data_IF_278397554949
#
_entry.id   IF_278397554949
#
_cell.length_a   1.000
_cell.length_b   1.000
_cell.length_c   1.000
_cell.angle_alpha   90.00
_cell.angle_beta   90.00
_cell.angle_gamma   90.00
#
_symmetry.space_group_name_H-M   'P 1'
#
loop_
_entity.id
_entity.type
_entity.pdbx_description
1 polymer ?
#
# COMPACT_ATOMS: atom_id res chain seq x y z
N UNK A 1 24.63 12.96 2.30
CA UNK A 1 23.68 13.77 3.05
C UNK A 1 22.77 12.91 3.02
N UNK A 2 21.90 12.74 4.18
CA UNK A 2 20.81 12.15 4.79
C UNK A 2 19.85 12.36 3.67
N UNK A 3 18.66 11.51 3.54
CA UNK A 3 17.71 11.89 2.85
C UNK A 3 16.72 12.44 4.17
N UNK A 4 16.46 13.53 3.31
CA UNK A 4 15.37 14.08 4.65
C UNK A 4 14.32 12.95 4.70
N UNK A 5 13.36 12.80 5.21
CA UNK A 5 12.39 12.43 5.15
C UNK A 5 11.40 11.48 4.68
N UNK A 6 12.38 10.38 4.27
CA UNK A 6 12.56 9.31 2.96
C UNK A 6 10.13 9.67 2.70
N UNK A 7 9.62 10.72 2.70
CA UNK A 7 8.18 10.92 2.43
C UNK A 7 7.48 10.90 1.24
N UNK A 8 6.86 10.19 0.71
CA UNK A 8 6.21 10.06 -0.71
C UNK A 8 4.73 9.89 -0.68
N UNK A 9 4.74 11.28 -1.82
CA UNK A 9 2.81 11.27 -1.73
C UNK A 9 2.40 11.12 -2.62
N UNK A 10 0.94 10.70 -2.77
CA UNK A 10 0.63 10.18 -4.06
C UNK A 10 -1.06 10.64 -3.85
N UNK A 11 -1.42 11.70 -4.21
CA UNK A 11 -3.09 12.47 -4.65
C UNK A 11 -2.85 12.81 -2.98
N UNK A 12 -3.79 12.48 -2.54
CA UNK A 12 -3.91 12.75 -0.90
C UNK A 12 -3.64 12.20 0.13
N UNK A 13 -2.32 10.83 -0.67
CA UNK A 13 -2.03 9.87 0.24
C UNK A 13 -0.72 10.76 0.88
N UNK A 14 0.00 10.42 2.08
CA UNK A 14 1.18 11.12 2.62
C UNK A 14 1.79 9.99 3.61
N UNK A 15 2.98 9.46 2.84
CA UNK A 15 3.62 8.58 3.73
C UNK A 15 5.29 8.75 4.10
N UNK A 16 5.72 8.73 5.59
CA UNK A 16 6.91 9.15 6.10
C UNK A 16 7.80 8.27 6.98
N UNK A 17 8.48 7.54 5.42
CA UNK A 17 8.97 5.74 6.09
C UNK A 17 9.87 6.17 7.60
N UNK A 18 10.35 7.33 7.77
CA UNK A 18 10.85 7.06 8.74
C UNK A 18 10.54 7.11 10.14
N UNK A 19 9.25 7.68 10.50
CA UNK A 19 8.28 7.68 11.55
C UNK A 19 7.17 6.54 11.26
N UNK A 20 7.19 6.42 10.06
CA UNK A 20 6.10 5.58 10.02
C UNK A 20 4.37 5.83 10.61
N UNK A 21 4.23 7.28 9.44
CA UNK A 21 3.43 7.79 9.32
C UNK A 21 2.61 8.04 8.27
N UNK A 22 1.27 7.82 8.30
CA UNK A 22 0.57 8.06 7.27
C UNK A 22 -0.65 8.90 7.40
N UNK A 23 -1.05 9.39 6.63
CA UNK A 23 -1.84 10.66 6.45
C UNK A 23 -2.90 11.41 5.14
N UNK A 24 -3.98 10.74 5.39
CA UNK A 24 -5.01 10.78 4.39
C UNK A 24 -5.58 11.93 4.27
N UNK A 25 -5.69 12.58 3.63
CA UNK A 25 -6.31 13.91 3.35
C UNK A 25 -6.45 14.54 4.71
N UNK A 26 -5.06 14.72 5.10
CA UNK A 26 -4.89 15.72 6.34
C UNK A 26 -4.96 15.03 7.53
N UNK A 27 -5.47 13.81 7.44
CA UNK A 27 -5.85 12.91 9.10
C UNK A 27 -4.97 11.70 8.88
N UNK A 28 -3.96 11.80 9.95
CA UNK A 28 -3.09 10.44 10.37
C UNK A 28 -3.75 8.88 10.70
N UNK A 29 -3.30 8.12 9.51
CA UNK A 29 -3.85 6.56 10.30
C UNK A 29 -3.05 6.21 10.25
N UNK A 30 -3.39 4.98 11.50
CA UNK A 30 -2.65 3.95 12.01
C UNK A 30 -2.30 3.07 11.27
N UNK A 31 -1.54 2.46 10.66
CA UNK A 31 -1.61 1.44 10.00
C UNK A 31 -0.59 0.45 11.00
N UNK A 32 -1.08 -1.16 11.35
CA UNK A 32 0.03 -1.91 11.70
C UNK A 32 1.29 -2.36 10.69
N UNK A 33 2.25 -3.03 10.60
CA UNK A 33 3.73 -2.77 10.61
C UNK A 33 3.64 -3.59 9.10
N UNK A 34 2.70 -4.59 8.78
CA UNK A 34 2.76 -5.26 7.63
C UNK A 34 1.72 -4.63 6.27
N UNK A 35 0.78 -3.72 7.14
CA UNK A 35 0.10 -2.75 6.33
C UNK A 35 0.64 -1.56 5.85
N UNK A 36 1.87 -1.16 6.85
CA UNK A 36 2.63 0.15 6.65
C UNK A 36 3.41 -0.57 5.32
N UNK A 37 4.17 -1.67 5.56
CA UNK A 37 5.05 -1.72 4.35
C UNK A 37 4.19 -2.51 3.02
N UNK A 38 2.99 -2.77 2.64
CA UNK A 38 2.49 -3.11 1.79
C UNK A 38 1.99 -1.49 1.21
N UNK A 39 1.76 -0.80 1.85
CA UNK A 39 1.30 0.53 1.15
C UNK A 39 2.99 1.30 0.59
N UNK A 40 3.70 1.16 1.34
CA UNK A 40 4.87 1.54 1.34
C UNK A 40 5.44 1.22 0.02
N UNK A 41 5.43 0.05 -0.12
CA UNK A 41 5.99 -0.64 -1.70
C UNK A 41 5.18 -0.20 -2.45
N UNK A 42 4.10 -0.40 -2.38
CA UNK A 42 3.15 -0.21 -3.53
C UNK A 42 3.14 1.23 -4.46
N UNK A 43 3.93 2.12 -3.24
CA UNK A 43 3.56 3.70 -3.00
C UNK A 43 5.05 4.20 -3.49
N UNK A 44 6.18 3.04 -3.27
CA UNK A 44 6.86 3.12 -4.18
C UNK A 44 6.97 2.81 -5.64
N UNK A 45 6.22 2.35 -6.23
CA UNK A 45 5.73 1.26 -7.32
C UNK A 45 4.86 2.06 -8.12
N UNK A 46 4.17 3.59 -7.12
CA UNK A 46 3.14 3.73 -8.12
C UNK A 46 2.75 3.62 -9.80
N UNK A 47 1.83 3.41 -9.83
CA UNK A 47 1.20 3.30 -11.45
C UNK A 47 1.41 1.78 -12.14
N UNK A 48 2.22 0.96 -11.51
CA UNK A 48 2.83 -0.56 -11.76
C UNK A 48 2.19 -1.71 -11.28
N UNK A 49 1.96 -2.87 -12.22
CA UNK A 49 1.13 -3.48 -11.45
C UNK A 49 2.01 -4.73 -10.27
N UNK A 50 2.10 -4.57 -9.31
CA UNK A 50 2.99 -5.53 -8.41
C UNK A 50 2.01 -6.64 -8.18
N UNK A 51 2.66 -8.07 -8.22
CA UNK A 51 1.82 -9.44 -8.80
C UNK A 51 1.75 -10.19 -7.21
N UNK A 52 0.95 -10.85 -7.07
CA UNK A 52 0.69 -10.84 -5.76
C UNK A 52 1.98 -11.76 -5.15
N UNK A 53 2.57 -12.43 -5.97
CA UNK A 53 4.15 -13.21 -5.26
C UNK A 53 4.97 -11.73 -5.11
N UNK A 54 5.19 -11.12 -5.89
CA UNK A 54 5.81 -9.89 -5.33
C UNK A 54 6.07 -9.04 -3.91
N UNK A 55 4.23 -8.87 -4.07
CA UNK A 55 4.03 -8.70 -2.77
C UNK A 55 3.96 -9.47 -1.22
N UNK A 56 3.90 -10.60 -1.73
CA UNK A 56 3.99 -11.51 -0.36
C UNK A 56 5.47 -11.77 -0.16
N UNK A 57 6.20 -11.70 -1.47
CA UNK A 57 7.99 -12.15 -1.13
C UNK A 57 8.41 -10.88 -0.40
N UNK A 58 8.13 -9.57 -1.00
CA UNK A 58 8.23 -8.45 -0.12
C UNK A 58 8.13 -8.36 1.19
N UNK A 59 6.59 -8.65 1.21
CA UNK A 59 6.29 -8.16 2.47
C UNK A 59 6.72 -8.91 3.57
N UNK A 60 6.41 -10.68 3.50
CA UNK A 60 6.72 -11.80 4.05
C UNK A 60 7.52 -12.41 4.27
N UNK A 61 8.66 -12.45 2.99
CA UNK A 61 9.52 -12.68 3.01
C UNK A 61 10.03 -14.07 1.81
N UNK A 62 10.80 -14.19 1.50
CA UNK A 62 10.52 -15.47 -0.20
C UNK A 62 10.82 -17.18 0.57
N UNK A 63 10.56 -16.68 1.67
CA UNK A 63 10.30 -18.14 2.76
C UNK A 63 9.12 -18.27 3.61
N UNK A 64 7.95 -17.64 3.06
CA UNK A 64 6.74 -17.57 3.55
C UNK A 64 6.33 -18.87 3.12
N UNK A 65 5.48 -19.37 4.00
CA UNK A 65 4.72 -20.61 3.91
C UNK A 65 3.68 -20.29 3.89
N UNK A 66 2.37 -19.99 3.46
CA UNK A 66 1.17 -19.90 4.43
C UNK A 66 0.01 -19.37 3.36
N UNK A 67 -0.98 -18.83 3.56
CA UNK A 67 -2.18 -18.70 2.84
C UNK A 67 -1.97 -17.16 2.14
N UNK A 68 -1.51 -17.42 0.71
CA UNK A 68 -1.68 -16.01 0.12
C UNK A 68 -2.92 -15.40 0.59
N UNK A 69 -4.45 -15.62 1.02
CA UNK A 69 -5.05 -14.81 1.28
C UNK A 69 -4.68 -13.51 2.21
N UNK A 70 -3.67 -14.10 2.72
CA UNK A 70 -3.59 -12.82 4.22
C UNK A 70 -3.13 -11.51 3.38
N UNK A 71 -2.54 -11.69 2.16
CA UNK A 71 -2.35 -10.65 1.10
C UNK A 71 -3.63 -9.96 0.78
N UNK A 72 -4.47 -10.28 0.73
CA UNK A 72 -5.97 -10.01 0.44
C UNK A 72 -6.77 -9.43 1.77
N UNK A 73 -6.13 -10.07 2.90
CA UNK A 73 -6.65 -9.83 4.42
C UNK A 73 -6.33 -8.20 4.28
N UNK A 74 -4.48 -8.27 4.04
CA UNK A 74 -4.16 -6.73 4.69
C UNK A 74 -4.35 -5.66 3.50
N UNK A 75 -4.56 -5.95 1.86
CA UNK A 75 -4.86 -5.26 1.28
C UNK A 75 -6.43 -4.28 1.46
N UNK A 76 -7.28 -5.06 2.24
CA UNK A 76 -8.71 -5.01 2.17
C UNK A 76 -9.00 -3.72 4.01
N UNK A 77 -7.75 -3.90 4.63
CA UNK A 77 -7.10 -3.23 5.34
C UNK A 77 -6.49 -1.95 4.95
N UNK A 78 -5.99 -1.55 4.36
CA UNK A 78 -5.13 -1.10 3.45
C UNK A 78 -6.06 0.12 2.98
N UNK A 79 -6.98 -0.87 2.63
CA UNK A 79 -8.09 -0.08 1.64
C UNK A 79 -9.25 0.79 2.72
N UNK A 80 -9.61 0.45 4.03
CA UNK A 80 -10.21 0.69 4.69
C UNK A 80 -9.50 2.37 5.31
N UNK A 81 -8.62 2.66 5.26
CA UNK A 81 -7.38 3.43 6.12
C UNK A 81 -7.42 4.84 4.83
N UNK A 82 -6.97 4.42 3.86
CA UNK A 82 -6.68 4.88 2.40
C UNK A 82 -8.09 5.63 1.24
N UNK A 83 -8.64 4.42 1.37
CA UNK A 83 -9.95 4.93 0.17
C UNK A 83 -10.61 5.91 0.81
N UNK A 84 -11.80 5.88 0.42
CA UNK A 84 -13.42 7.30 0.40
C UNK A 84 -14.37 6.34 0.89
N UNK A 85 -14.11 5.04 -0.02
CA UNK A 85 -15.27 3.93 -0.15
C UNK A 85 -14.17 2.57 -0.60
N UNK A 86 -13.82 2.16 0.51
CA UNK A 86 -13.04 0.81 0.24
C UNK A 86 -13.87 -0.17 -0.86
N UNK A 87 -14.91 -0.09 -0.44
CA UNK A 87 -16.39 -0.97 -1.35
C UNK A 87 -15.65 -0.67 -2.90
N UNK A 88 -15.55 0.66 -3.64
CA UNK A 88 -14.99 1.21 -4.52
C UNK A 88 -13.92 1.54 -4.48
N UNK A 89 -12.35 0.97 -4.19
CA UNK A 89 -11.06 1.70 -4.29
C UNK A 89 -10.45 2.40 -5.57
N UNK A 90 -10.25 3.43 -5.88
CA UNK A 90 -9.70 4.01 -6.30
C UNK A 90 -8.10 4.64 -6.61
N UNK A 91 -7.81 4.40 -5.31
CA UNK A 91 -6.10 4.40 -4.81
C UNK A 91 -5.75 3.17 -5.45
N UNK A 92 -5.77 2.18 -4.45
CA UNK A 92 -5.32 1.06 -4.35
C UNK A 92 -6.40 -0.06 -5.27
N UNK A 93 -6.00 -0.39 -6.70
CA UNK A 93 -7.21 -1.29 -7.19
C UNK A 93 -6.42 -2.55 -7.65
N UNK A 94 -7.48 -3.66 -7.79
CA UNK A 94 -7.48 -5.09 -8.10
C UNK A 94 -6.66 -4.74 -9.81
N UNK A 95 -5.94 -5.91 -9.81
CA UNK A 95 -5.75 -6.28 -11.54
C UNK A 95 -5.71 -7.81 -11.46
N UNK A 96 -6.81 -8.29 -11.96
CA UNK A 96 -7.40 -9.46 -11.85
C UNK A 96 -6.29 -10.47 -12.64
N UNK A 97 -6.28 -11.31 -12.19
CA UNK A 97 -5.14 -12.41 -12.10
C UNK A 97 -3.58 -12.32 -12.53
N UNK A 98 -3.47 -10.75 -11.93
CA UNK A 98 -2.21 -10.51 -11.84
C UNK A 98 -1.81 -10.34 -10.05
N UNK A 99 -2.24 -9.09 -9.92
CA UNK A 99 -2.08 -8.31 -8.09
C UNK A 99 -2.85 -7.23 -8.75
N UNK A 100 -1.76 -6.48 -8.07
CA UNK A 100 -2.52 -4.63 -7.39
C UNK A 100 -1.90 -3.76 -7.64
N UNK A 101 -2.33 -2.51 -7.97
CA UNK A 101 -1.81 -1.47 -8.86
C UNK A 101 -2.21 -0.08 -7.42
N UNK A 102 -1.42 0.52 -7.36
CA UNK A 102 -1.25 1.87 -6.35
C UNK A 102 -1.71 2.85 -7.35
N UNK A 103 -2.19 4.03 -7.47
CA UNK A 103 -2.06 5.27 -8.72
C UNK A 103 -3.07 6.66 -8.07
N UNK A 104 -2.78 7.72 -8.28
CA UNK A 104 -4.33 8.57 -8.10
C UNK A 104 -5.17 7.98 -9.33
N UNK A 105 -6.09 8.63 -8.58
CA UNK A 105 -7.73 8.20 -9.15
C UNK A 105 -7.52 8.81 -10.53
N UNK A 106 -7.98 8.12 -11.33
CA UNK A 106 -8.17 9.08 -12.85
C UNK A 106 -9.36 9.48 -12.58
N UNK A 107 -9.25 10.87 -13.40
CA UNK A 107 -10.64 12.33 -13.61
C UNK A 107 -11.08 11.97 -14.45
#
# INVERSE_FOLDING_TARGET
KMKEGQRITLGDISLEADTHRVFVRGEEKILPNKEFKLLEYLMQNKGRVMTRHQLIDRIWGSDYVGDTKTLDVHVKRVRSKIEEDPAHPKYLTTVRGLGYKIDVPAE
#
